data_IF_695310073010
#
_entry.id   IF_695310073010
#
_cell.length_a   1.000
_cell.length_b   1.000
_cell.length_c   1.000
_cell.angle_alpha   90.00
_cell.angle_beta   90.00
_cell.angle_gamma   90.00
#
_symmetry.space_group_name_H-M   'P 1'
#
loop_
_entity.id
_entity.type
_entity.pdbx_description
1 polymer ?
#
# COMPACT_ATOMS: atom_id res chain seq x y z
N UNK A 1 -28.06 -17.33 2.76
CA UNK A 1 -27.56 -16.43 3.08
C UNK A 1 -28.60 -15.00 3.20
N UNK A 2 -28.64 -15.05 4.65
CA UNK A 2 -29.81 -14.09 5.37
C UNK A 2 -29.19 -12.43 4.88
N UNK A 3 -29.87 -11.44 4.23
CA UNK A 3 -29.04 -10.43 4.40
C UNK A 3 -28.72 -9.47 5.35
N UNK A 4 -28.57 -10.00 6.58
CA UNK A 4 -28.36 -9.62 7.68
C UNK A 4 -26.60 -9.65 7.50
N UNK A 5 -26.95 -11.27 7.35
CA UNK A 5 -25.07 -12.03 7.01
C UNK A 5 -24.40 -11.08 5.91
N UNK A 6 -24.72 -11.15 5.61
CA UNK A 6 -24.15 -10.25 3.86
C UNK A 6 -23.77 -8.96 4.51
N UNK A 7 -24.60 -8.24 5.32
CA UNK A 7 -24.58 -6.63 5.94
C UNK A 7 -23.53 -6.67 7.00
N UNK A 8 -23.19 -7.28 7.77
CA UNK A 8 -22.45 -7.85 8.73
C UNK A 8 -20.97 -8.11 8.33
N UNK A 9 -21.29 -9.10 7.01
CA UNK A 9 -19.49 -8.98 6.92
C UNK A 9 -19.25 -7.93 5.37
N UNK A 10 -19.85 -7.35 5.17
CA UNK A 10 -19.73 -5.92 4.46
C UNK A 10 -18.80 -5.04 5.02
N UNK A 11 -19.61 -4.89 6.54
CA UNK A 11 -19.20 -3.94 7.62
C UNK A 11 -17.99 -4.36 8.23
N UNK A 12 -17.47 -5.74 8.46
CA UNK A 12 -16.54 -6.10 9.26
C UNK A 12 -15.23 -6.28 7.90
N UNK A 13 -15.35 -6.47 6.30
CA UNK A 13 -14.84 -6.24 5.51
C UNK A 13 -14.18 -4.74 4.85
N UNK A 14 -15.31 -3.76 5.17
CA UNK A 14 -14.54 -2.62 4.49
C UNK A 14 -13.36 -2.07 5.29
N UNK A 15 -13.12 -2.33 6.36
CA UNK A 15 -11.73 -1.17 6.74
C UNK A 15 -10.66 -1.64 5.85
N UNK A 16 -10.65 -3.17 5.62
CA UNK A 16 -9.77 -3.79 4.94
C UNK A 16 -9.76 -3.37 3.80
N UNK A 17 -10.95 -3.43 2.73
CA UNK A 17 -11.13 -2.84 1.51
C UNK A 17 -11.01 -1.34 0.95
N UNK A 18 -10.72 -0.89 2.22
CA UNK A 18 -10.39 0.84 2.26
C UNK A 18 -8.81 0.57 2.39
N UNK A 19 -8.20 0.31 3.37
CA UNK A 19 -6.92 -0.45 3.25
C UNK A 19 -6.18 -0.68 2.10
N UNK A 20 -6.35 -1.58 1.50
CA UNK A 20 -5.95 -1.77 0.47
C UNK A 20 -6.09 -0.83 -0.76
N UNK A 21 -7.10 -0.38 -0.92
CA UNK A 21 -7.25 0.93 -1.75
C UNK A 21 -6.78 1.90 -1.66
N UNK A 22 -6.38 2.26 -0.60
CA UNK A 22 -5.16 3.17 -0.11
C UNK A 22 -3.78 2.50 -0.84
N UNK A 23 -3.63 1.58 -0.40
CA UNK A 23 -2.01 1.27 -0.75
C UNK A 23 -1.96 0.97 -2.12
N UNK A 24 -3.10 0.66 -2.76
CA UNK A 24 -2.69 0.79 -4.50
C UNK A 24 -2.79 2.17 -5.22
N UNK A 25 -3.53 2.94 -4.29
CA UNK A 25 -3.10 4.43 -4.76
C UNK A 25 -1.84 4.91 -4.14
N UNK A 26 -1.35 4.60 -3.00
CA UNK A 26 0.12 4.88 -2.86
C UNK A 26 0.94 4.79 -3.79
N UNK A 27 1.10 3.22 -3.99
CA UNK A 27 1.75 2.42 -4.92
C UNK A 27 1.93 3.38 -6.43
N UNK A 28 0.79 3.52 -6.95
CA UNK A 28 0.42 4.45 -7.72
C UNK A 28 1.52 5.46 -7.57
N UNK A 29 1.00 6.60 -7.31
CA UNK A 29 1.69 7.37 -6.38
C UNK A 29 3.44 7.79 -6.23
N UNK A 30 4.09 6.71 -5.75
CA UNK A 30 5.47 6.40 -5.21
C UNK A 30 5.92 5.86 -6.61
N UNK A 31 5.75 5.25 -7.97
CA UNK A 31 5.92 5.27 -9.12
C UNK A 31 6.44 6.10 -9.39
N UNK A 32 5.18 7.02 -9.90
CA UNK A 32 5.04 7.85 -10.57
C UNK A 32 5.53 9.43 -10.44
N UNK A 33 5.96 9.08 -9.02
CA UNK A 33 6.18 10.55 -8.81
C UNK A 33 7.85 10.65 -8.68
N UNK A 34 8.80 11.56 -9.32
CA UNK A 34 9.65 11.36 -9.60
C UNK A 34 10.33 11.91 -8.48
N UNK A 35 10.04 12.85 -7.73
CA UNK A 35 10.85 13.29 -5.98
C UNK A 35 10.85 12.19 -5.05
N UNK A 36 10.19 11.37 -5.04
CA UNK A 36 9.97 10.16 -4.20
C UNK A 36 11.49 9.08 -4.39
N UNK A 37 11.37 8.54 -5.99
CA UNK A 37 12.39 7.67 -6.45
C UNK A 37 13.69 8.54 -6.26
N UNK A 38 14.08 9.57 -6.42
CA UNK A 38 15.12 10.13 -6.01
C UNK A 38 16.15 9.35 -5.27
N UNK A 39 17.39 8.93 -5.58
CA UNK A 39 18.29 8.67 -4.90
C UNK A 39 18.77 9.65 -3.96
N UNK A 40 18.21 9.90 -3.26
CA UNK A 40 19.56 11.11 -2.25
C UNK A 40 19.03 10.88 -0.90
N UNK A 41 19.61 10.20 0.35
CA UNK A 41 20.21 10.92 1.28
C UNK A 41 21.27 9.52 2.27
N UNK A 42 22.41 9.78 2.40
CA UNK A 42 23.01 8.88 2.65
C UNK A 42 23.45 8.45 4.18
N UNK A 43 22.26 6.99 4.20
CA UNK A 43 21.88 6.66 5.54
C UNK A 43 21.07 5.97 5.76
N UNK A 44 19.50 6.09 4.97
CA UNK A 44 18.39 5.41 4.63
C UNK A 44 18.55 4.21 4.07
N UNK A 45 18.05 3.36 4.25
CA UNK A 45 17.30 2.15 3.31
C UNK A 45 16.37 2.47 2.57
N UNK A 46 16.80 2.81 1.30
CA UNK A 46 16.13 3.04 0.14
C UNK A 46 15.20 2.22 0.01
N UNK A 47 13.79 2.37 -0.10
CA UNK A 47 12.49 1.86 -0.96
C UNK A 47 13.19 1.76 -2.76
N UNK A 48 14.51 2.18 -2.87
CA UNK A 48 15.11 2.19 -4.05
C UNK A 48 15.82 0.81 -3.90
N UNK A 49 15.41 -0.17 -3.40
CA UNK A 49 16.12 -1.10 -3.18
C UNK A 49 14.55 -2.52 -3.86
N UNK A 50 14.06 -1.94 -3.55
CA UNK A 50 12.65 -3.18 -3.99
C UNK A 50 11.67 -1.80 -4.02
N UNK A 51 10.95 -1.72 -5.55
CA UNK A 51 9.60 -1.06 -6.06
C UNK A 51 8.17 -1.76 -5.33
N UNK A 52 7.66 -1.06 -4.81
CA UNK A 52 6.29 -1.89 -4.00
C UNK A 52 5.70 -2.56 -5.06
N UNK A 53 5.62 -3.28 -4.82
CA UNK A 53 4.66 -4.58 -6.32
C UNK A 53 3.12 -4.25 -6.39
N UNK A 54 2.63 -3.97 -7.47
CA UNK A 54 1.37 -3.66 -8.03
C UNK A 54 0.11 -4.85 -8.48
N UNK A 55 -1.32 -4.81 -8.28
CA UNK A 55 -1.61 -5.39 -8.96
C UNK A 55 -1.79 -5.04 -10.48
N UNK A 56 -1.47 -6.15 -10.84
CA UNK A 56 -1.12 -6.75 -12.18
C UNK A 56 -2.21 -7.52 -12.73
N UNK A 57 -3.19 -7.53 -13.71
CA UNK A 57 -4.42 -8.43 -13.89
C UNK A 57 -3.62 -10.39 -14.47
N UNK A 58 -2.52 -10.25 -14.29
CA UNK A 58 -2.07 -11.58 -14.38
C UNK A 58 -1.47 -12.15 -13.44
N UNK A 59 -2.01 -11.42 -12.56
CA UNK A 59 -0.95 -12.05 -11.09
C UNK A 59 -1.59 -12.32 -9.94
N UNK A 60 -1.90 -13.39 -9.36
CA UNK A 60 -3.02 -13.64 -8.54
C UNK A 60 -2.41 -13.56 -6.78
N UNK A 61 -1.33 -13.23 -6.71
CA UNK A 61 -0.88 -13.23 -5.33
C UNK A 61 -0.26 -11.66 -5.01
N UNK A 62 -0.19 -10.98 -5.94
CA UNK A 62 -0.16 -9.58 -5.84
C UNK A 62 -0.51 -8.85 -4.89
N UNK A 63 -1.41 -8.91 -4.06
CA UNK A 63 -2.63 -7.95 -2.61
C UNK A 63 -1.53 -8.80 -1.91
N UNK A 64 -1.40 -9.84 -1.47
CA UNK A 64 -0.68 -10.69 -0.49
C UNK A 64 0.46 -10.08 -0.46
N UNK A 65 1.42 -9.70 -1.41
CA UNK A 65 2.66 -9.35 -1.69
C UNK A 65 3.00 -8.00 -1.32
N UNK A 66 1.81 -6.96 -1.87
CA UNK A 66 1.72 -5.68 -1.63
C UNK A 66 1.28 -5.61 0.01
N UNK A 67 0.92 -5.96 0.62
CA UNK A 67 0.48 -6.29 2.12
C UNK A 67 1.41 -6.65 3.07
N UNK A 68 2.45 -7.62 2.82
CA UNK A 68 3.86 -8.02 3.29
C UNK A 68 5.05 -7.33 3.00
N UNK A 69 4.95 -6.28 1.56
CA UNK A 69 5.72 -4.88 1.26
C UNK A 69 5.61 -3.66 2.26
N UNK A 70 3.69 -3.25 2.35
CA UNK A 70 3.28 -2.67 3.40
C UNK A 70 3.76 -2.64 4.71
N UNK A 71 3.95 -3.88 5.03
CA UNK A 71 4.30 -4.29 6.42
C UNK A 71 5.83 -4.26 6.73
N UNK A 72 6.11 -4.84 5.89
CA UNK A 72 7.85 -4.71 6.18
C UNK A 72 8.58 -3.16 5.86
N UNK A 73 7.87 -2.63 5.04
CA UNK A 73 8.74 -0.99 4.49
C UNK A 73 7.64 -0.31 5.91
N UNK A 74 7.50 -0.58 6.60
CA UNK A 74 5.94 0.51 7.27
C UNK A 74 6.95 1.91 7.79
N UNK A 75 8.15 1.95 8.19
CA UNK A 75 8.41 3.11 8.61
C UNK A 75 8.90 3.49 7.84
N UNK A 76 9.47 3.44 6.61
CA UNK A 76 9.27 4.05 5.25
C UNK A 76 8.29 4.57 4.77
N UNK A 77 7.45 3.63 4.44
CA UNK A 77 6.29 4.17 4.14
C UNK A 77 5.08 5.55 4.95
N UNK A 78 5.43 5.11 6.53
CA UNK A 78 4.92 6.46 7.30
C UNK A 78 5.95 7.29 7.10
N UNK A 79 7.08 7.55 6.99
CA UNK A 79 7.70 8.99 6.93
C UNK A 79 7.01 9.41 5.33
N UNK A 80 6.90 8.74 4.19
CA UNK A 80 6.69 9.16 2.70
C UNK A 80 5.07 9.48 3.42
N UNK A 81 4.34 8.97 4.03
CA UNK A 81 3.04 9.67 4.46
C UNK A 81 2.82 10.44 5.72
N UNK A 82 3.91 11.18 5.95
CA UNK A 82 3.59 11.40 7.40
C UNK A 82 3.16 12.92 7.26
N UNK A 83 2.64 13.65 6.28
CA UNK A 83 1.91 14.34 5.86
C UNK A 83 0.53 14.02 6.05
N UNK A 84 0.31 13.52 7.60
CA UNK A 84 -1.00 13.08 7.96
C UNK A 84 -1.97 14.30 8.28
N UNK A 85 -1.41 15.69 8.37
CA UNK A 85 -1.79 16.94 8.73
C UNK A 85 -2.51 17.87 7.72
N UNK A 86 -2.17 17.79 6.52
CA UNK A 86 -3.22 18.29 5.43
C UNK A 86 -4.66 17.57 5.36
#
# INVERSE_FOLDING_TARGET
MMEEEIEELEASVKPVRRVLTKLRKAAHAIKNSTTIILPSEKGKPPLASRMMPRDVATHWNYTYEMLNFAYTYRAAYDEITANRDM
#
